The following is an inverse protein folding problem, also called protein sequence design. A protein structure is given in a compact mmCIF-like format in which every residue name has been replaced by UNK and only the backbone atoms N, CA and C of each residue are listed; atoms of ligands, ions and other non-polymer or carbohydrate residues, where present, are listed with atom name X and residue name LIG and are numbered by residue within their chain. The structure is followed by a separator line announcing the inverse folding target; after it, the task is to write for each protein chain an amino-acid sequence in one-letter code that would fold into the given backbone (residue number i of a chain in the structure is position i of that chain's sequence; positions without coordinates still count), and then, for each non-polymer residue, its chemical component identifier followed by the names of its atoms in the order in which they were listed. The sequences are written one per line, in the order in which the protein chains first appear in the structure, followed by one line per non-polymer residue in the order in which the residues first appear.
data_IF_153675184140
#
_entry.id   IF_153675184140
#
_cell.length_a   1.000
_cell.length_b   1.000
_cell.length_c   1.000
_cell.angle_alpha   90.00
_cell.angle_beta   90.00
_cell.angle_gamma   90.00
#
_symmetry.space_group_name_H-M   'P 1'
#
loop_
_entity.id
_entity.type
_entity.pdbx_description
1 polymer ?
#
# COMPACT_ATOMS: atom_id res chain seq x y z
N UNK A 1 -25.82 -9.37 9.13
CA UNK A 1 -24.65 -10.14 8.78
C UNK A 1 -23.55 -9.44 8.18
N UNK A 2 -22.12 -9.28 9.27
CA UNK A 2 -20.93 -9.18 8.73
C UNK A 2 -20.10 -9.91 8.40
N UNK A 3 -19.37 -9.79 7.74
CA UNK A 3 -18.25 -10.13 6.38
C UNK A 3 -17.17 -10.17 6.75
N UNK A 4 -16.01 -10.45 7.82
CA UNK A 4 -14.63 -9.85 8.21
C UNK A 4 -13.81 -10.29 7.03
N UNK A 5 -13.96 -9.88 5.70
CA UNK A 5 -12.83 -9.87 4.90
C UNK A 5 -10.83 -10.50 5.34
N UNK A 6 -10.59 -9.60 6.25
CA UNK A 6 -9.51 -9.18 7.13
C UNK A 6 -9.19 -10.69 7.64
N UNK A 7 -9.95 -11.82 8.52
CA UNK A 7 -10.25 -13.14 8.73
C UNK A 7 -10.31 -13.63 7.53
N UNK A 8 -11.12 -13.91 7.20
CA UNK A 8 -11.27 -14.51 5.65
C UNK A 8 -10.14 -14.57 5.09
N UNK A 9 -9.13 -13.69 4.86
CA UNK A 9 -7.79 -13.76 4.19
C UNK A 9 -6.91 -14.71 5.15
N UNK A 10 -7.26 -14.91 6.31
CA UNK A 10 -6.05 -15.26 7.16
C UNK A 10 -6.61 -16.98 7.93
N UNK A 11 -7.79 -17.70 6.72
CA UNK A 11 -8.29 -18.85 7.19
C UNK A 11 -7.22 -19.84 6.85
N UNK A 12 -6.44 -20.70 7.96
CA UNK A 12 -5.55 -21.80 7.16
C UNK A 12 -6.31 -22.43 7.05
N UNK A 13 -7.43 -23.15 6.30
CA UNK A 13 -8.31 -23.61 5.83
C UNK A 13 -8.19 -24.13 4.39
N UNK A 14 -7.82 -22.50 4.06
CA UNK A 14 -7.72 -21.75 2.53
C UNK A 14 -6.46 -21.29 2.42
N UNK A 15 -5.68 -21.04 3.37
CA UNK A 15 -4.09 -20.40 2.85
C UNK A 15 -3.73 -21.05 4.34
N UNK A 16 -2.82 -21.59 3.53
CA UNK A 16 -1.64 -22.78 4.99
C UNK A 16 -0.21 -21.63 5.52
N UNK A 17 -0.22 -21.21 6.55
CA UNK A 17 0.96 -20.49 7.13
C UNK A 17 0.46 -18.66 6.35
N UNK A 18 -1.27 -18.35 7.15
CA UNK A 18 -1.82 -17.61 6.66
C UNK A 18 -1.01 -16.08 7.44
N UNK A 19 -0.40 -15.73 8.70
CA UNK A 19 0.45 -15.12 8.85
C UNK A 19 1.51 -14.75 8.13
N UNK A 20 1.67 -15.43 7.26
CA UNK A 20 3.50 -15.53 6.93
C UNK A 20 3.12 -14.80 5.32
N UNK A 21 3.61 -13.37 5.03
CA UNK A 21 4.45 -12.93 4.59
C UNK A 21 5.13 -13.75 3.02
N UNK A 22 3.91 -14.36 2.26
CA UNK A 22 4.55 -15.18 0.92
C UNK A 22 4.22 -14.45 -0.47
N UNK A 23 4.98 -14.14 -0.85
CA UNK A 23 4.56 -13.49 -2.39
C UNK A 23 4.88 -14.51 -4.08
N UNK A 24 5.30 -16.09 -3.21
CA UNK A 24 5.23 -16.93 -4.51
C UNK A 24 4.25 -17.44 -4.11
N UNK A 25 3.11 -17.75 -3.30
CA UNK A 25 1.57 -18.18 -3.03
C UNK A 25 1.44 -18.41 -4.48
N UNK A 26 0.87 -19.55 -4.82
CA UNK A 26 -0.22 -19.47 -5.56
C UNK A 26 -1.85 -18.08 -5.31
N UNK A 27 -1.97 -17.43 -6.59
CA UNK A 27 -2.98 -16.62 -6.13
C UNK A 27 -4.28 -17.55 -6.12
N UNK A 28 -4.75 -17.14 -5.01
CA UNK A 28 -6.50 -17.41 -4.36
C UNK A 28 -7.25 -16.18 -4.47
N UNK A 29 -8.51 -16.94 -4.82
CA UNK A 29 -9.84 -16.06 -4.39
C UNK A 29 -9.52 -15.78 -2.77
N UNK A 30 -8.89 -14.70 -2.78
CA UNK A 30 -8.56 -13.91 -1.60
C UNK A 30 -10.17 -12.53 -1.41
N UNK A 31 -10.81 -12.75 -0.47
CA UNK A 31 -12.05 -11.69 -0.50
C UNK A 31 -11.82 -10.00 -0.04
N UNK A 32 -10.22 -9.74 -0.35
CA UNK A 32 -10.27 -7.95 -0.47
C UNK A 32 -10.96 -7.37 -1.24
N UNK A 33 -11.73 -7.68 -2.30
CA UNK A 33 -12.59 -6.91 -2.76
C UNK A 33 -13.70 -7.15 -2.69
N UNK A 34 -14.01 -8.08 -2.18
CA UNK A 34 -15.32 -8.57 -1.80
C UNK A 34 -15.82 -10.29 -3.10
N UNK A 35 -17.22 -10.31 -3.16
CA UNK A 35 -17.00 -11.37 -4.30
C UNK A 35 -19.01 -11.01 -4.46
N UNK A 36 -19.27 -11.84 -5.72
CA UNK A 36 -21.13 -11.99 -5.75
C UNK A 36 -20.93 -10.61 -6.76
N UNK A 37 -22.28 -10.20 -6.60
CA UNK A 37 -22.61 -8.98 -7.63
C UNK A 37 -22.39 -7.72 -7.29
N UNK A 38 -21.25 -7.84 -5.91
CA UNK A 38 -21.12 -6.44 -5.31
C UNK A 38 -19.62 -6.69 -5.56
N UNK A 39 -19.10 -7.52 -6.33
CA UNK A 39 -17.71 -7.50 -5.96
C UNK A 39 -17.05 -6.49 -6.63
N UNK A 40 -16.00 -5.65 -5.63
CA UNK A 40 -15.69 -4.12 -6.21
C UNK A 40 -14.57 -3.71 -7.51
N UNK A 41 -15.98 -3.04 -8.43
CA UNK A 41 -15.73 -2.66 -9.85
C UNK A 41 -14.15 -2.17 -9.74
N UNK A 42 -13.79 -1.52 -8.49
CA UNK A 42 -12.09 -1.46 -9.03
C UNK A 42 -11.02 -1.83 -8.71
N UNK A 43 -11.37 -3.20 -8.19
CA UNK A 43 -10.89 -4.43 -8.58
C UNK A 43 -9.44 -4.61 -9.44
N UNK A 44 -10.02 -4.68 -11.20
CA UNK A 44 -8.74 -4.67 -12.11
C UNK A 44 -7.95 -3.10 -12.02
N UNK A 45 -8.93 -1.78 -11.99
CA UNK A 45 -8.00 -0.44 -12.46
C UNK A 45 -6.71 -0.23 -10.53
N UNK A 46 -7.05 -0.71 -9.62
CA UNK A 46 -6.49 -0.67 -8.34
C UNK A 46 -5.30 -1.74 -8.44
N UNK A 47 -5.73 -3.03 -8.94
CA UNK A 47 -4.64 -4.24 -9.11
C UNK A 47 -3.84 -3.26 -10.15
N UNK A 48 -3.54 -2.97 -11.05
CA UNK A 48 -2.90 -2.00 -12.62
C UNK A 48 -2.07 -1.28 -11.76
N UNK A 49 -2.71 -0.36 -11.23
CA UNK A 49 -2.01 0.48 -10.01
C UNK A 49 -1.03 0.51 -9.34
N UNK A 50 -1.34 -0.57 -8.77
CA UNK A 50 -0.28 -1.27 -7.66
C UNK A 50 0.70 -1.86 -8.12
N UNK A 51 0.70 -2.32 -9.57
CA UNK A 51 1.36 -3.01 -10.02
C UNK A 51 2.46 -1.91 -10.69
N UNK A 52 2.11 -0.76 -11.16
CA UNK A 52 3.14 0.36 -11.56
C UNK A 52 3.22 1.02 -10.65
N UNK A 53 3.04 1.41 -9.50
CA UNK A 53 3.64 1.65 -8.41
C UNK A 53 4.72 1.25 -7.48
N UNK A 54 4.63 0.13 -7.40
CA UNK A 54 5.59 -1.12 -6.96
C UNK A 54 6.44 -1.19 -7.34
N UNK A 55 6.31 -1.28 -9.18
CA UNK A 55 7.42 -1.75 -9.68
C UNK A 55 8.02 -0.10 -10.18
N UNK A 56 7.71 1.20 -9.72
CA UNK A 56 8.02 2.28 -10.11
C UNK A 56 8.95 2.58 -9.18
N UNK A 57 8.70 2.49 -7.67
CA UNK A 57 8.81 2.60 -6.37
C UNK A 57 10.30 1.96 -6.37
N UNK A 58 10.35 0.66 -6.61
CA UNK A 58 11.60 0.25 -6.43
C UNK A 58 12.57 0.46 -7.25
N UNK A 59 12.08 0.51 -8.46
CA UNK A 59 13.42 1.05 -9.69
C UNK A 59 13.74 2.65 -9.78
N UNK A 60 13.16 3.37 -9.02
CA UNK A 60 13.53 5.29 -8.37
C UNK A 60 13.73 5.32 -7.22
N UNK A 61 13.26 4.68 -6.27
CA UNK A 61 13.70 4.63 -5.07
C UNK A 61 14.80 3.75 -4.81
N UNK A 62 15.94 3.28 -4.92
CA UNK A 62 16.47 1.78 -4.60
C UNK A 62 17.28 2.29 -3.37
N UNK A 63 16.32 0.57 -2.42
CA UNK A 63 16.47 0.65 -1.24
C UNK A 63 16.14 1.65 -0.07
N UNK A 64 14.64 2.05 -0.44
CA UNK A 64 13.76 2.59 0.74
C UNK A 64 13.87 1.87 2.31
N UNK A 65 13.87 2.70 3.15
CA UNK A 65 13.90 1.99 4.53
C UNK A 65 12.72 3.19 5.50
N UNK A 66 12.57 2.56 6.36
CA UNK A 66 12.15 3.33 7.42
C UNK A 66 12.96 4.01 8.26
N UNK A 67 12.07 5.70 7.77
CA UNK A 67 13.47 6.91 8.49
C UNK A 67 13.38 6.65 10.38
N UNK A 68 12.23 5.52 10.87
CA UNK A 68 11.46 5.20 12.13
C UNK A 68 11.65 3.56 12.28
N UNK A 69 11.54 3.77 13.74
CA UNK A 69 10.67 2.68 14.37
C UNK A 69 9.14 2.22 13.79
N UNK A 70 8.78 1.34 14.37
CA UNK A 70 7.42 0.91 13.82
C UNK A 70 6.35 1.42 14.90
N UNK A 71 7.01 1.20 15.85
CA UNK A 71 6.12 1.58 16.80
C UNK A 71 5.29 3.30 16.71
N UNK A 72 6.08 4.25 16.18
CA UNK A 72 6.16 5.45 16.16
C UNK A 72 4.84 5.51 14.85
N UNK A 73 4.68 4.26 14.05
CA UNK A 73 4.18 4.69 12.48
C UNK A 73 2.48 5.06 13.32
N UNK A 74 1.72 6.04 12.52
CA UNK A 74 0.49 6.44 13.27
C UNK A 74 -0.38 5.17 12.14
N UNK A 75 -0.83 4.02 12.45
CA UNK A 75 -1.70 3.30 11.83
C UNK A 75 -2.92 3.57 12.00
N UNK A 76 -3.86 3.48 10.73
CA UNK A 76 -5.31 3.83 10.91
C UNK A 76 -5.78 2.75 11.32
N UNK A 77 -6.68 3.13 12.54
CA UNK A 77 -7.62 1.66 13.18
C UNK A 77 -8.73 1.90 13.16
N UNK A 78 -9.65 3.58 13.03
CA UNK A 78 -10.44 3.64 13.52
C UNK A 78 -11.81 3.35 12.06
N UNK A 79 -11.23 2.99 11.27
CA UNK A 79 -12.19 2.48 9.97
C UNK A 79 -12.24 1.12 9.53
N UNK A 80 -13.00 0.89 8.77
CA UNK A 80 -12.73 -0.42 7.63
C UNK A 80 -11.99 -0.62 6.81
N UNK A 81 -11.51 0.48 6.73
CA UNK A 81 -9.79 0.48 5.74
C UNK A 81 -8.61 0.54 6.66
N UNK A 82 -8.08 -0.32 6.74
CA UNK A 82 -6.85 -0.44 6.76
C UNK A 82 -5.57 0.41 6.80
N UNK A 83 -4.45 1.10 7.00
CA UNK A 83 -3.63 1.92 6.59
C UNK A 83 -2.42 3.06 7.57
N UNK A 84 -1.66 3.54 6.81
CA UNK A 84 -1.15 4.26 7.56
C UNK A 84 -1.59 5.93 7.52
N UNK A 85 -1.04 6.76 8.12
CA UNK A 85 -1.68 8.28 7.92
C UNK A 85 -0.08 8.42 7.44
N UNK A 86 0.86 8.29 7.79
CA UNK A 86 2.22 8.60 7.16
C UNK A 86 2.82 7.41 7.09
N UNK A 87 3.73 7.20 6.05
CA UNK A 87 5.47 6.00 6.15
C UNK A 87 6.33 6.92 6.19
N UNK A 88 6.84 7.67 7.13
CA UNK A 88 8.51 8.13 6.94
C UNK A 88 9.65 7.28 6.13
N UNK A 89 9.93 7.92 5.13
CA UNK A 89 10.97 6.51 4.15
C UNK A 89 12.23 7.24 4.33
N UNK A 90 13.29 7.12 4.65
CA UNK A 90 14.67 7.34 3.49
C UNK A 90 14.75 6.56 2.19
N UNK A 91 15.42 7.29 0.87
CA UNK A 91 15.81 6.80 0.08
C UNK A 91 17.23 6.51 0.33
N UNK A 92 17.79 5.50 -0.33
CA UNK A 92 19.00 4.71 -0.74
C UNK A 92 19.10 6.22 -1.79
N UNK A 93 20.92 6.24 -2.31
CA UNK A 93 21.09 7.35 -3.14
C UNK A 93 20.30 7.03 -4.60
N UNK A 94 19.36 7.85 -4.89
CA UNK A 94 18.90 8.15 -5.90
C UNK A 94 19.95 8.37 -7.18
N UNK A 95 19.62 7.43 -8.16
CA UNK A 95 20.49 7.58 -9.96
C UNK A 95 19.34 9.46 -9.91
N UNK A 96 19.99 10.40 -10.10
CA UNK A 96 19.52 11.85 -10.67
C UNK A 96 18.45 11.18 -11.88
N UNK A 97 17.05 12.02 -12.08
CA UNK A 97 16.25 12.01 -12.67
C UNK A 97 16.77 12.45 -13.95
N UNK A 98 16.67 11.34 -15.54
CA UNK A 98 16.83 11.90 -17.15
C UNK A 98 15.52 12.34 -17.34
N UNK A 99 15.40 13.59 -17.51
CA UNK A 99 14.66 14.75 -18.23
C UNK A 99 13.91 14.25 -19.07
N UNK A 100 13.68 13.05 -19.43
CA UNK A 100 12.22 12.24 -20.71
C UNK A 100 11.46 11.92 -19.81
N UNK A 101 10.89 12.91 -18.58
CA UNK A 101 9.32 13.02 -18.41
C UNK A 101 9.65 14.18 -17.29
N UNK A 102 10.21 15.33 -18.07
CA UNK A 102 10.15 16.54 -17.53
C UNK A 102 8.84 17.62 -18.21
N UNK A 103 7.75 16.81 -18.12
CA UNK A 103 6.52 17.68 -17.66
C UNK A 103 6.65 18.29 -16.13
N UNK A 104 7.24 19.54 -16.43
CA UNK A 104 7.55 20.25 -15.37
C UNK A 104 6.61 20.32 -14.29
N UNK A 105 6.39 19.55 -12.88
CA UNK A 105 5.65 19.65 -11.82
C UNK A 105 6.87 20.20 -10.91
N UNK A 106 7.32 21.42 -10.12
CA UNK A 106 8.47 21.27 -9.10
C UNK A 106 7.66 20.54 -8.24
N UNK A 107 8.55 20.09 -7.00
CA UNK A 107 8.27 19.74 -5.62
C UNK A 107 7.68 20.77 -5.04
N UNK A 108 6.48 20.41 -4.18
CA UNK A 108 5.60 21.43 -3.74
C UNK A 108 6.50 21.55 -2.38
N UNK A 109 7.16 23.13 -2.28
CA UNK A 109 7.88 23.25 -1.00
C UNK A 109 6.64 22.91 0.17
N UNK A 110 7.54 22.21 0.96
CA UNK A 110 7.13 22.04 2.06
C UNK A 110 6.09 22.64 2.98
N UNK A 111 5.06 22.56 2.57
CA UNK A 111 4.11 23.64 3.92
C UNK A 111 3.55 23.07 4.88
N UNK A 112 3.98 22.90 5.64
CA UNK A 112 3.35 22.06 7.66
C UNK A 112 1.94 22.43 7.23
N UNK A 113 1.05 21.32 6.50
CA UNK A 113 -0.30 21.80 7.00
C UNK A 113 -0.76 20.66 7.89
N UNK A 114 -1.31 22.06 9.19
CA UNK A 114 -2.05 21.17 10.28
C UNK A 114 -3.14 21.36 9.81
N UNK A 115 -3.59 20.19 9.82
CA UNK A 115 -5.09 19.67 9.54
C UNK A 115 -5.64 19.54 11.29
N UNK A 116 -6.78 20.67 11.76
CA UNK A 116 -7.45 20.74 12.92
C UNK A 116 -8.41 19.55 12.92
N UNK A 117 -8.12 19.16 13.76
CA UNK A 117 -9.12 18.27 14.77
C UNK A 117 -10.26 18.86 15.07
N UNK A 118 -11.57 18.79 14.72
CA UNK A 118 -13.08 18.93 15.07
C UNK A 118 -13.81 17.43 16.00
#
# INVERSE_FOLDING_TARGET
MLVPNDIGNRDPEVFPEPNRPDRTRAPRNHPVFGSGVHHCLGHAPARMELQVVHSTLHRRIPIPRLATDLEPIPFEHDGSVYGVHALPVTAGASRPLNSRWGGGIAPPSHREVSIPHR
#
